data_IF_512312098605
#
_entry.id   IF_512312098605
#
_cell.length_a   1.000
_cell.length_b   1.000
_cell.length_c   1.000
_cell.angle_alpha   90.00
_cell.angle_beta   90.00
_cell.angle_gamma   90.00
#
_symmetry.space_group_name_H-M   'P 1'
#
loop_
_entity.id
_entity.type
_entity.pdbx_description
1 polymer ?
#
# COMPACT_ATOMS: atom_id res chain seq x y z
N UNK A 1 51.57 18.74 20.29
CA UNK A 1 50.81 17.84 19.87
C UNK A 1 49.76 18.26 20.82
N UNK A 2 49.14 18.48 21.91
CA UNK A 2 47.58 18.49 22.75
C UNK A 2 46.91 18.69 21.74
N UNK A 3 47.01 19.65 21.09
CA UNK A 3 45.57 20.28 20.20
C UNK A 3 45.10 18.81 19.22
N UNK A 4 46.62 18.10 18.89
CA UNK A 4 45.93 17.19 17.67
C UNK A 4 45.86 15.87 18.69
N UNK A 5 46.08 16.25 19.69
CA UNK A 5 45.12 14.64 20.56
C UNK A 5 43.37 15.28 20.96
N UNK A 6 43.31 16.86 21.24
CA UNK A 6 41.78 16.95 21.51
C UNK A 6 40.83 16.22 20.46
N UNK A 7 41.34 16.54 18.56
CA UNK A 7 40.44 16.20 17.63
C UNK A 7 40.66 14.73 17.68
N UNK A 8 41.00 13.77 18.14
CA UNK A 8 40.97 12.46 18.45
C UNK A 8 40.40 11.79 19.54
N UNK A 9 40.33 12.62 20.74
CA UNK A 9 39.00 12.18 21.47
C UNK A 9 37.85 12.83 21.55
N UNK A 10 37.64 14.32 20.95
CA UNK A 10 36.37 14.74 20.57
C UNK A 10 35.15 13.72 19.86
N UNK A 11 35.90 13.06 19.14
CA UNK A 11 35.18 11.92 18.15
C UNK A 11 34.64 11.31 18.76
N UNK A 12 34.54 10.50 19.97
CA UNK A 12 34.29 9.14 20.61
C UNK A 12 33.33 9.54 21.57
N UNK A 13 32.62 10.46 22.16
CA UNK A 13 31.60 10.56 22.91
C UNK A 13 30.74 11.18 23.25
N UNK A 14 29.95 10.41 22.20
CA UNK A 14 28.76 10.95 21.94
C UNK A 14 27.58 10.02 21.75
N UNK A 15 27.56 8.99 22.48
CA UNK A 15 26.41 7.43 22.29
C UNK A 15 26.46 7.28 24.13
N UNK A 16 25.23 7.39 24.29
CA UNK A 16 24.83 7.32 25.84
C UNK A 16 23.89 7.05 26.20
N UNK A 17 23.32 6.57 27.06
CA UNK A 17 22.03 6.03 27.50
C UNK A 17 20.65 6.73 27.03
N UNK A 18 19.42 5.60 26.57
CA UNK A 18 18.37 6.10 25.95
C UNK A 18 16.99 6.02 27.25
N UNK A 19 15.95 6.96 27.35
CA UNK A 19 14.77 6.63 27.53
C UNK A 19 14.14 8.00 27.61
N UNK A 20 13.35 7.57 26.48
CA UNK A 20 12.03 8.89 26.49
C UNK A 20 11.35 8.20 25.95
N UNK A 21 9.73 8.48 26.51
CA UNK A 21 8.48 7.98 25.09
C UNK A 21 8.33 8.83 24.67
N UNK A 22 7.58 8.64 23.25
CA UNK A 22 7.03 9.89 22.81
C UNK A 22 5.45 9.98 22.90
N UNK A 23 5.07 10.54 23.10
CA UNK A 23 3.16 10.71 23.02
C UNK A 23 2.47 11.52 21.94
N UNK A 24 1.52 10.86 21.08
CA UNK A 24 1.08 11.19 19.83
C UNK A 24 -0.26 11.69 20.37
N UNK A 25 -0.48 13.27 19.06
CA UNK A 25 -1.34 13.56 19.34
C UNK A 25 -2.53 13.47 17.95
N UNK A 26 -3.89 13.53 18.43
CA UNK A 26 -4.83 12.63 17.82
C UNK A 26 -5.37 12.54 16.53
N UNK A 27 -6.62 11.64 16.11
CA UNK A 27 -6.82 11.12 14.50
C UNK A 27 -7.38 12.45 13.69
N UNK A 28 -6.81 12.21 12.59
CA UNK A 28 -7.62 12.71 11.23
C UNK A 28 -8.50 11.82 10.47
N UNK A 29 -8.87 12.14 9.81
CA UNK A 29 -10.07 11.19 8.73
C UNK A 29 -10.11 10.42 8.03
N UNK A 30 -10.86 9.31 7.94
CA UNK A 30 -10.39 8.34 7.06
C UNK A 30 -10.47 8.29 5.51
N UNK A 31 -8.80 8.07 4.92
CA UNK A 31 -8.57 8.11 3.64
C UNK A 31 -7.51 7.09 3.33
N UNK A 32 -7.88 5.87 2.43
CA UNK A 32 -6.91 4.62 1.95
C UNK A 32 -6.24 5.79 1.00
N UNK A 33 -4.68 5.65 1.51
CA UNK A 33 -4.15 6.23 0.66
C UNK A 33 -3.39 5.67 -0.15
N UNK A 34 -3.44 6.55 -1.83
CA UNK A 34 -2.94 5.47 -3.04
C UNK A 34 -1.56 5.11 -3.38
N UNK A 35 -0.90 5.98 -1.76
CA UNK A 35 0.77 5.64 -1.83
C UNK A 35 1.00 4.80 -0.63
N UNK A 36 -0.17 3.92 -0.14
CA UNK A 36 0.04 3.06 1.34
C UNK A 36 0.48 1.67 1.05
N UNK A 37 1.70 1.24 2.17
CA UNK A 37 2.30 0.38 1.75
C UNK A 37 1.43 -1.09 2.01
N UNK A 38 2.11 -1.64 0.99
CA UNK A 38 0.86 -2.90 1.37
C UNK A 38 2.06 -4.03 2.03
N UNK A 39 1.24 -4.29 3.25
CA UNK A 39 2.33 -5.31 4.55
C UNK A 39 2.15 -6.96 4.03
N UNK A 40 1.86 -7.13 3.15
CA UNK A 40 1.38 -8.71 2.70
C UNK A 40 2.68 -9.40 2.21
N UNK A 41 3.08 -10.33 2.43
CA UNK A 41 4.08 -11.55 2.23
C UNK A 41 4.17 -11.73 0.50
N UNK A 42 5.36 -11.46 0.22
CA UNK A 42 5.26 -11.96 -1.56
C UNK A 42 4.21 -13.15 -1.43
N UNK A 43 4.22 -14.69 -0.50
CA UNK A 43 3.55 -15.61 -0.44
C UNK A 43 1.77 -15.05 -0.24
N UNK A 44 1.97 -14.21 0.38
CA UNK A 44 0.54 -13.54 0.50
C UNK A 44 -0.43 -13.06 -0.71
N UNK A 45 0.47 -12.19 -1.20
CA UNK A 45 0.22 -11.39 -2.40
C UNK A 45 0.26 -12.53 -3.76
N UNK A 46 1.27 -13.51 -3.49
CA UNK A 46 0.89 -14.61 -4.97
C UNK A 46 -0.13 -15.54 -4.85
N UNK A 47 -0.62 -16.05 -2.92
CA UNK A 47 -1.73 -16.69 -2.87
C UNK A 47 -3.19 -15.62 -3.37
N UNK A 48 -3.03 -14.43 -3.09
CA UNK A 48 -4.09 -13.12 -3.47
C UNK A 48 -4.77 -13.22 -4.93
N UNK A 49 -3.37 -12.67 -5.46
CA UNK A 49 -3.79 -13.06 -7.24
C UNK A 49 -4.06 -14.46 -7.59
N UNK A 50 -3.25 -15.38 -7.50
CA UNK A 50 -4.23 -16.75 -7.99
C UNK A 50 -5.66 -17.60 -6.90
N UNK A 51 -6.13 -16.47 -6.15
CA UNK A 51 -7.32 -16.78 -5.53
C UNK A 51 -8.35 -15.59 -6.24
N UNK A 52 -7.91 -14.72 -6.71
CA UNK A 52 -8.90 -13.36 -7.33
C UNK A 52 -8.68 -14.12 -8.79
N UNK A 53 -8.04 -14.82 -9.36
CA UNK A 53 -7.94 -15.02 -10.73
C UNK A 53 -8.76 -16.44 -11.07
N UNK A 54 -9.63 -16.95 -10.26
CA UNK A 54 -10.81 -17.86 -10.02
C UNK A 54 -11.99 -16.96 -10.32
N UNK A 55 -12.33 -16.05 -9.24
CA UNK A 55 -13.13 -15.49 -9.64
C UNK A 55 -13.91 -14.40 -11.29
N UNK A 56 -12.29 -14.00 -11.67
CA UNK A 56 -12.59 -13.75 -13.07
C UNK A 56 -12.95 -14.57 -14.09
N UNK A 57 -13.29 -15.97 -14.16
CA UNK A 57 -14.20 -16.28 -15.16
C UNK A 57 -15.46 -15.83 -15.12
N UNK A 58 -16.13 -16.23 -14.15
CA UNK A 58 -17.61 -15.48 -13.73
C UNK A 58 -17.30 -14.08 -13.94
N UNK A 59 -16.71 -13.45 -13.75
CA UNK A 59 -17.66 -11.93 -13.40
C UNK A 59 -16.85 -11.41 -14.90
N UNK A 60 -16.27 -12.26 -15.97
CA UNK A 60 -15.82 -11.59 -17.16
C UNK A 60 -16.39 -12.73 -18.20
N UNK A 61 -16.68 -13.71 -18.12
CA UNK A 61 -17.86 -14.38 -19.28
C UNK A 61 -18.97 -15.32 -18.78
N UNK A 62 -19.08 -15.23 -17.73
CA UNK A 62 -20.55 -14.91 -17.33
C UNK A 62 -21.64 -13.91 -18.08
N UNK A 63 -22.90 -14.53 -18.78
CA UNK A 63 -23.48 -13.55 -19.58
C UNK A 63 -24.41 -12.55 -18.59
N UNK A 64 -24.45 -13.41 -17.54
CA UNK A 64 -25.37 -12.41 -16.21
C UNK A 64 -24.66 -11.47 -15.73
N UNK A 65 -23.59 -11.61 -15.40
CA UNK A 65 -22.53 -10.34 -14.57
C UNK A 65 -22.28 -9.85 -15.80
N UNK A 66 -21.64 -9.84 -16.99
CA UNK A 66 -21.99 -9.14 -18.10
C UNK A 66 -22.76 -7.95 -18.43
N UNK A 67 -23.94 -8.28 -18.46
CA UNK A 67 -24.80 -7.86 -18.55
C UNK A 67 -25.31 -6.61 -17.69
N UNK A 68 -25.23 -6.99 -16.39
CA UNK A 68 -25.37 -5.49 -15.39
C UNK A 68 -24.38 -4.81 -15.59
N UNK A 69 -22.88 -5.44 -15.58
CA UNK A 69 -21.50 -4.74 -15.28
C UNK A 69 -20.76 -4.57 -16.82
N UNK A 70 -21.24 -3.99 -18.02
CA UNK A 70 -21.27 -3.44 -19.40
C UNK A 70 -21.41 -3.71 -20.52
N UNK A 71 -22.61 -4.68 -20.42
CA UNK A 71 -22.94 -5.03 -21.32
C UNK A 71 -24.26 -4.87 -22.47
N UNK A 72 -25.29 -4.01 -21.78
CA UNK A 72 -26.58 -3.58 -22.23
C UNK A 72 -26.96 -2.30 -21.93
N UNK A 73 -27.27 -1.22 -23.10
CA UNK A 73 -27.93 -0.14 -23.04
C UNK A 73 -28.17 0.62 -21.50
N UNK A 74 -29.36 0.53 -21.28
CA UNK A 74 -30.74 1.03 -22.20
C UNK A 74 -30.99 1.95 -22.74
N UNK A 75 -29.71 3.34 -23.48
CA UNK A 75 -30.14 4.46 -22.94
C UNK A 75 -29.56 4.72 -24.52
N UNK A 76 -28.78 4.20 -25.55
CA UNK A 76 -27.80 4.61 -26.28
C UNK A 76 -28.99 4.16 -27.88
N UNK A 77 -28.93 5.46 -28.88
CA UNK A 77 -30.07 5.42 -30.08
C UNK A 77 -29.29 3.78 -30.95
N UNK A 78 -27.68 3.79 -30.87
CA UNK A 78 -26.94 2.89 -31.01
C UNK A 78 -27.08 1.54 -31.35
N UNK A 79 -28.35 1.33 -31.09
CA UNK A 79 -28.97 -0.43 -30.61
C UNK A 79 -28.79 -1.38 -31.56
N UNK A 80 -27.38 -1.35 -31.94
CA UNK A 80 -26.80 -2.40 -32.65
C UNK A 80 -25.40 -2.23 -32.65
N UNK A 81 -24.90 -1.55 -31.44
CA UNK A 81 -23.61 -1.53 -31.30
C UNK A 81 -22.69 -3.04 -30.60
N UNK A 82 -21.34 -3.22 -31.33
CA UNK A 82 -20.74 -4.47 -30.87
C UNK A 82 -20.53 -4.27 -28.98
N UNK A 83 -20.68 -5.12 -28.46
CA UNK A 83 -20.51 -4.41 -26.99
C UNK A 83 -18.69 -5.21 -26.92
N UNK A 84 -18.03 -5.03 -28.07
CA UNK A 84 -16.59 -5.59 -28.02
C UNK A 84 -15.80 -4.18 -28.34
N UNK A 85 -16.55 -3.21 -28.87
CA UNK A 85 -15.80 -1.75 -28.77
C UNK A 85 -15.46 -0.74 -27.81
N UNK A 86 -13.83 -0.90 -27.73
CA UNK A 86 -13.57 -0.56 -26.57
C UNK A 86 -13.86 1.19 -26.68
N UNK A 87 -14.12 1.88 -27.63
CA UNK A 87 -14.17 2.83 -27.48
C UNK A 87 -15.75 3.52 -27.38
N UNK A 88 -16.86 2.66 -27.37
CA UNK A 88 -18.01 3.50 -27.44
C UNK A 88 -18.69 4.59 -25.94
N UNK A 89 -19.20 5.44 -26.18
CA UNK A 89 -19.77 6.20 -25.16
C UNK A 89 -19.76 5.61 -23.24
N UNK A 90 -18.71 5.51 -22.75
CA UNK A 90 -18.98 4.71 -21.76
C UNK A 90 -19.56 5.22 -20.45
N UNK A 91 -20.66 6.27 -20.70
CA UNK A 91 -21.53 6.76 -20.25
C UNK A 91 -23.04 6.29 -19.63
N UNK A 92 -23.28 4.81 -20.53
CA UNK A 92 -23.51 3.87 -20.41
C UNK A 92 -23.04 2.47 -21.10
N UNK A 93 -23.97 1.79 -21.48
CA UNK A 93 -23.37 0.06 -21.56
C UNK A 93 -23.23 -0.33 -23.00
N UNK A 94 -23.70 0.25 -23.97
CA UNK A 94 -24.21 -0.47 -25.26
C UNK A 94 -25.25 -0.32 -26.65
N UNK A 95 -26.03 -1.01 -25.96
CA UNK A 95 -27.39 -0.64 -27.05
C UNK A 95 -28.87 -0.41 -26.38
N UNK A 96 -29.34 0.71 -26.21
CA UNK A 96 -31.02 0.44 -26.16
C UNK A 96 -31.66 1.63 -26.01
N UNK A 97 -32.80 2.29 -25.58
CA UNK A 97 -33.41 3.45 -25.20
C UNK A 97 -35.08 3.29 -24.59
N UNK A 98 -34.66 3.36 -22.90
CA UNK A 98 -35.86 3.74 -22.05
C UNK A 98 -35.65 4.77 -21.48
N UNK A 99 -36.90 5.45 -20.83
CA UNK A 99 -36.47 6.50 -19.70
C UNK A 99 -36.22 5.62 -18.51
N UNK A 100 -35.77 6.28 -16.96
CA UNK A 100 -35.22 6.02 -16.17
C UNK A 100 -36.30 4.97 -15.38
N UNK A 101 -37.24 5.71 -15.12
CA UNK A 101 -38.45 4.99 -14.04
C UNK A 101 -39.53 4.12 -14.84
N UNK A 102 -39.86 4.17 -16.11
CA UNK A 102 -40.04 3.22 -16.77
C UNK A 102 -39.55 1.93 -17.02
N UNK A 103 -38.32 1.73 -16.56
CA UNK A 103 -37.65 0.42 -16.57
C UNK A 103 -38.77 -0.17 -14.91
N UNK A 104 -38.96 0.36 -13.98
CA UNK A 104 -39.41 -0.37 -12.87
C UNK A 104 -40.77 -0.84 -13.30
N UNK A 105 -41.41 -0.49 -14.85
CA UNK A 105 -43.00 -1.38 -14.68
C UNK A 105 -42.87 -2.85 -15.38
N UNK A 106 -41.29 -3.14 -15.73
CA UNK A 106 -40.83 -4.54 -16.48
C UNK A 106 -40.13 -5.20 -14.96
N UNK A 107 -39.12 -4.96 -14.31
CA UNK A 107 -38.28 -4.96 -13.78
C UNK A 107 -38.62 -4.82 -12.18
N UNK A 108 -39.49 -5.41 -11.84
CA UNK A 108 -39.84 -5.41 -10.20
C UNK A 108 -39.75 -6.56 -9.86
N UNK A 109 -39.35 -7.29 -10.15
CA UNK A 109 -39.51 -9.12 -9.35
C UNK A 109 -37.89 -9.17 -9.68
N UNK A 110 -37.39 -8.34 -8.04
CA UNK A 110 -36.31 -9.08 -7.69
C UNK A 110 -36.38 -8.79 -6.16
N UNK A 111 -35.52 -10.03 -5.45
CA UNK A 111 -35.11 -10.56 -3.87
C UNK A 111 -35.41 -9.10 -3.50
N UNK A 112 -36.47 -8.92 -2.00
CA UNK A 112 -36.48 -7.81 -1.43
C UNK A 112 -35.15 -7.83 -0.19
N UNK A 113 -35.05 -6.74 0.21
CA UNK A 113 -33.73 -6.05 1.42
C UNK A 113 -34.01 -7.31 2.21
N UNK A 114 -33.18 -6.85 3.32
CA UNK A 114 -33.06 -7.90 4.55
C UNK A 114 -34.40 -6.90 5.46
N UNK A 115 -34.67 -5.80 5.15
CA UNK A 115 -35.62 -5.67 6.06
C UNK A 115 -37.11 -5.96 5.28
N UNK A 116 -37.17 -6.44 4.31
CA UNK A 116 -38.72 -6.79 3.46
C UNK A 116 -38.87 -5.58 2.69
N UNK A 117 -38.00 -4.65 2.60
CA UNK A 117 -38.60 -3.84 1.37
C UNK A 117 -38.17 -3.82 -0.15
N UNK A 118 -38.63 -3.10 -0.67
CA UNK A 118 -38.60 -3.47 -2.29
C UNK A 118 -37.00 -3.18 -3.03
N UNK A 119 -36.59 -3.94 -3.30
CA UNK A 119 -35.25 -3.79 -4.86
C UNK A 119 -35.33 -2.83 -5.16
N UNK A 120 -34.83 -2.10 -6.05
CA UNK A 120 -34.39 -1.00 -7.27
C UNK A 120 -33.83 -1.32 -8.33
N UNK A 121 -34.35 -1.43 -9.46
CA UNK A 121 -33.76 -1.72 -10.64
C UNK A 121 -32.73 -0.73 -11.08
N UNK A 122 -31.42 -0.85 -11.56
CA UNK A 122 -30.50 0.19 -12.12
C UNK A 122 -29.74 -0.62 -12.70
N UNK A 123 -28.65 0.14 -13.34
CA UNK A 123 -27.52 -0.51 -14.23
C UNK A 123 -26.35 -0.45 -12.72
N UNK A 124 -24.95 -1.15 -13.10
CA UNK A 124 -23.84 -0.27 -12.39
C UNK A 124 -23.37 0.31 -13.18
N UNK A 125 -22.29 1.59 -12.23
CA UNK A 125 -22.12 2.65 -12.84
C UNK A 125 -20.98 2.41 -13.92
N UNK A 126 -20.45 3.41 -14.61
CA UNK A 126 -19.32 3.55 -15.85
C UNK A 126 -17.86 2.86 -15.14
N UNK A 127 -17.51 3.20 -13.82
CA UNK A 127 -16.33 2.33 -13.35
C UNK A 127 -16.97 1.30 -12.59
N UNK A 128 -17.65 0.63 -12.76
CA UNK A 128 -18.26 -0.50 -12.29
C UNK A 128 -18.10 -2.51 -13.34
N UNK A 129 -17.99 -1.46 -14.97
CA UNK A 129 -17.68 -2.37 -15.62
C UNK A 129 -16.71 -3.38 -15.81
N UNK A 130 -16.87 -4.73 -16.27
CA UNK A 130 -16.14 -5.38 -15.91
C UNK A 130 -15.69 -5.69 -17.80
N UNK A 131 -15.71 -4.90 -19.09
CA UNK A 131 -15.58 -5.23 -20.17
C UNK A 131 -13.94 -4.46 -20.22
N UNK A 132 -13.24 -6.05 -20.96
CA UNK A 132 -12.14 -5.62 -21.67
C UNK A 132 -10.96 -5.15 -20.19
N UNK A 133 -11.44 -5.69 -19.10
CA UNK A 133 -10.59 -5.53 -17.83
C UNK A 133 -10.01 -7.39 -18.11
N UNK A 134 -8.78 -7.19 -17.40
CA UNK A 134 -7.57 -8.55 -17.46
C UNK A 134 -7.86 -8.76 -15.53
N UNK A 135 -7.51 -9.95 -14.80
CA UNK A 135 -7.63 -9.97 -13.40
C UNK A 135 -6.55 -8.55 -12.81
N UNK A 136 -5.96 -8.44 -13.47
CA UNK A 136 -5.18 -7.35 -12.26
C UNK A 136 -5.75 -5.98 -12.96
N UNK A 137 -6.22 -6.01 -13.48
CA UNK A 137 -7.44 -4.60 -13.34
C UNK A 137 -8.32 -4.53 -12.88
N UNK A 138 -9.22 -5.74 -13.03
CA UNK A 138 -10.64 -6.40 -11.81
C UNK A 138 -10.00 -6.48 -10.45
N UNK A 139 -8.95 -6.93 -10.05
CA UNK A 139 -8.41 -6.77 -9.05
C UNK A 139 -8.24 -5.37 -8.28
N UNK A 140 -7.44 -4.43 -9.13
CA UNK A 140 -7.07 -3.14 -8.41
C UNK A 140 -8.62 -2.03 -8.26
N UNK A 141 -9.88 -2.40 -9.64
CA UNK A 141 -11.00 -1.79 -9.31
C UNK A 141 -11.83 -2.73 -8.08
N UNK A 142 -12.10 -3.64 -7.67
CA UNK A 142 -12.56 -4.40 -6.58
C UNK A 142 -11.86 -3.90 -5.30
N UNK A 143 -10.69 -3.88 -5.21
CA UNK A 143 -9.98 -3.27 -3.75
C UNK A 143 -9.87 -1.31 -3.78
N UNK A 144 -10.61 -0.88 -5.23
CA UNK A 144 -10.96 0.73 -5.13
C UNK A 144 -12.26 0.63 -4.84
N UNK A 145 -13.36 -0.03 -4.91
CA UNK A 145 -14.70 0.09 -4.52
C UNK A 145 -14.99 -0.38 -3.57
N UNK A 146 -14.27 -1.52 -3.18
CA UNK A 146 -14.58 -2.34 -1.48
C UNK A 146 -13.49 -1.54 -0.64
N UNK A 147 -13.54 -0.94 0.07
CA UNK A 147 -12.46 -0.65 1.20
C UNK A 147 -12.15 -1.54 2.52
N UNK A 148 -13.65 -2.44 2.49
CA UNK A 148 -13.23 -3.82 3.38
C UNK A 148 -13.59 -4.82 2.71
N UNK A 149 -12.99 -6.05 3.10
CA UNK A 149 -13.08 -7.44 2.83
C UNK A 149 -14.79 -8.27 2.66
N UNK A 150 -15.03 -7.42 3.81
CA UNK A 150 -16.43 -7.66 4.38
C UNK A 150 -17.58 -6.61 3.40
N UNK A 151 -16.97 -5.95 2.72
CA UNK A 151 -18.54 -5.07 1.87
C UNK A 151 -18.29 -5.80 0.42
N UNK A 152 -17.06 -6.25 0.07
CA UNK A 152 -16.90 -7.44 -1.04
C UNK A 152 -17.58 -8.90 -0.80
N UNK A 153 -17.48 -9.27 0.29
CA UNK A 153 -18.67 -10.40 0.74
C UNK A 153 -19.74 -10.08 0.95
N UNK A 154 -20.29 -9.13 1.60
CA UNK A 154 -21.95 -8.30 1.38
C UNK A 154 -22.30 -7.94 -0.34
N UNK A 155 -21.78 -7.69 -1.12
CA UNK A 155 -21.89 -7.50 -2.48
C UNK A 155 -22.19 -8.69 -2.76
N UNK A 156 -21.29 -9.86 -2.97
CA UNK A 156 -21.61 -10.70 -3.33
C UNK A 156 -22.99 -11.65 -3.03
N UNK A 157 -23.20 -11.11 -1.45
CA UNK A 157 -24.28 -11.67 -0.61
C UNK A 157 -25.59 -10.96 -1.72
N UNK A 158 -25.80 -10.19 -1.41
CA UNK A 158 -27.17 -9.11 -1.76
C UNK A 158 -26.95 -7.60 -1.79
N UNK A 159 -25.78 -7.09 -2.44
CA UNK A 159 -25.39 -6.11 -3.20
C UNK A 159 -25.30 -4.81 -1.56
N UNK A 160 -25.18 -5.37 -0.39
CA UNK A 160 -24.93 -4.51 0.87
C UNK A 160 -26.40 -4.11 1.43
N UNK A 161 -27.38 -4.97 1.54
CA UNK A 161 -28.87 -5.04 1.38
C UNK A 161 -29.22 -3.75 0.11
N UNK A 162 -28.21 -3.91 -0.49
CA UNK A 162 -28.85 -2.72 -1.44
C UNK A 162 -30.23 -3.30 -2.23
N UNK A 163 -29.96 -3.30 -3.58
CA UNK A 163 -31.12 -3.95 -4.73
C UNK A 163 -30.95 -5.20 -5.10
N UNK A 164 -30.26 -5.90 -4.31
CA UNK A 164 -30.05 -7.35 -4.64
C UNK A 164 -29.40 -8.11 -6.07
N UNK A 165 -28.83 -7.37 -6.66
CA UNK A 165 -29.03 -7.78 -8.31
C UNK A 165 -28.19 -9.04 -8.36
N UNK A 166 -27.16 -8.90 -7.26
CA UNK A 166 -26.67 -10.81 -7.17
C UNK A 166 -27.22 -11.31 -7.00
N UNK A 167 -28.28 -11.60 -5.92
CA UNK A 167 -29.33 -12.97 -6.18
C UNK A 167 -30.34 -12.83 -7.42
N UNK A 168 -30.61 -11.33 -8.03
CA UNK A 168 -31.72 -11.03 -9.12
C UNK A 168 -30.24 -12.04 -10.74
N UNK A 169 -29.16 -12.20 -10.74
CA UNK A 169 -28.04 -12.10 -11.45
C UNK A 169 -28.47 -14.09 -11.62
N UNK A 170 -28.33 -14.38 -9.49
CA UNK A 170 -28.30 -16.12 -9.77
C UNK A 170 -29.74 -16.57 -9.52
N UNK A 171 -31.09 -15.34 -9.75
CA UNK A 171 -32.30 -16.11 -10.42
C UNK A 171 -32.41 -16.35 -11.42
N UNK A 172 -31.68 -15.63 -12.23
CA UNK A 172 -31.17 -15.69 -14.23
C UNK A 172 -32.64 -15.12 -14.21
N UNK A 173 -33.88 -14.62 -13.59
CA UNK A 173 -34.94 -14.08 -14.51
C UNK A 173 -35.00 -12.66 -14.84
N UNK A 174 -33.89 -12.22 -14.62
CA UNK A 174 -33.52 -10.54 -15.24
C UNK A 174 -34.19 -9.46 -14.58
N UNK A 175 -34.57 -9.79 -13.45
CA UNK A 175 -35.63 -9.18 -12.42
C UNK A 175 -36.67 -8.57 -13.08
N UNK A 176 -37.26 -9.62 -14.26
CA UNK A 176 -38.19 -9.46 -15.04
C UNK A 176 -39.58 -9.89 -14.45
N UNK A 177 -40.80 -9.17 -13.99
CA UNK A 177 -42.03 -9.68 -13.57
C UNK A 177 -42.99 -9.66 -14.66
N UNK A 178 -44.42 -10.11 -14.74
CA UNK A 178 -45.08 -10.91 -15.67
C UNK A 178 -45.28 -9.72 -16.72
N UNK A 179 -45.27 -8.53 -17.19
CA UNK A 179 -45.38 -8.03 -17.51
C UNK A 179 -44.09 -8.06 -18.19
N UNK A 180 -42.80 -7.75 -17.91
CA UNK A 180 -41.41 -7.87 -18.38
C UNK A 180 -41.01 -8.98 -19.28
N UNK A 181 -42.00 -10.22 -18.55
CA UNK A 181 -41.68 -11.34 -19.22
C UNK A 181 -42.34 -11.63 -20.51
N UNK A 182 -43.54 -11.58 -20.84
CA UNK A 182 -44.83 -10.96 -21.60
C UNK A 182 -44.23 -10.75 -22.96
N UNK A 183 -43.02 -9.44 -22.75
CA UNK A 183 -42.36 -8.92 -24.20
C UNK A 183 -41.00 -9.46 -24.14
N UNK A 184 -40.95 -10.67 -23.63
CA UNK A 184 -39.32 -11.64 -24.51
C UNK A 184 -40.13 -12.69 -24.80
N UNK A 185 -39.66 -13.06 -26.15
CA UNK A 185 -39.99 -13.95 -26.66
C UNK A 185 -39.52 -15.27 -26.12
N UNK A 186 -40.39 -16.16 -25.75
CA UNK A 186 -39.86 -17.78 -24.92
C UNK A 186 -39.42 -17.64 -24.16
N UNK A 187 -39.48 -16.56 -23.39
CA UNK A 187 -38.72 -16.11 -21.89
C UNK A 187 -38.72 -17.87 -20.83
N UNK A 188 -37.30 -17.53 -20.10
CA UNK A 188 -37.33 -18.36 -19.03
C UNK A 188 -35.87 -17.82 -18.56
N UNK A 189 -35.58 -18.26 -17.21
CA UNK A 189 -35.05 -17.72 -16.34
C UNK A 189 -33.41 -18.64 -16.82
N UNK A 190 -32.36 -17.66 -16.58
CA UNK A 190 -30.95 -18.27 -17.17
C UNK A 190 -29.94 -17.59 -16.07
N UNK A 191 -29.90 -18.74 -15.33
CA UNK A 191 -28.84 -18.49 -13.92
C UNK A 191 -27.46 -18.92 -14.44
N UNK A 192 -26.89 -18.33 -13.68
CA UNK A 192 -25.34 -19.05 -14.24
C UNK A 192 -24.98 -20.29 -14.21
N UNK A 193 -24.11 -20.56 -15.18
CA UNK A 193 -23.44 -21.80 -15.51
C UNK A 193 -22.29 -22.02 -14.61
N UNK A 194 -22.16 -23.60 -13.87
CA UNK A 194 -21.28 -24.08 -13.57
C UNK A 194 -21.05 -23.57 -12.45
N UNK A 195 -21.17 -22.19 -11.89
CA UNK A 195 -21.55 -21.47 -10.63
C UNK A 195 -22.74 -21.15 -9.75
N UNK A 196 -22.67 -21.37 -8.69
CA UNK A 196 -23.58 -20.76 -7.36
C UNK A 196 -23.35 -19.84 -6.65
N UNK A 197 -24.10 -18.63 -6.34
CA UNK A 197 -24.22 -17.67 -5.71
C UNK A 197 -23.07 -17.88 -4.35
N UNK A 198 -23.32 -18.84 -3.69
CA UNK A 198 -22.78 -19.87 -2.38
C UNK A 198 -21.11 -20.30 -2.89
N UNK A 199 -20.83 -20.44 -4.60
CA UNK A 199 -19.66 -21.18 -5.09
C UNK A 199 -18.81 -19.79 -5.45
N UNK A 200 -19.37 -18.23 -5.48
CA UNK A 200 -18.83 -17.51 -6.11
C UNK A 200 -18.51 -16.57 -4.32
N UNK A 201 -19.23 -16.77 -3.79
CA UNK A 201 -19.31 -16.11 -2.44
C UNK A 201 -18.19 -17.11 -1.37
N UNK A 202 -17.82 -18.14 -1.89
CA UNK A 202 -16.88 -19.23 -1.38
C UNK A 202 -15.65 -18.51 -1.80
N UNK A 203 -15.27 -18.78 -3.44
CA UNK A 203 -14.19 -17.94 -3.84
C UNK A 203 -13.77 -16.40 -3.79
N UNK A 204 -14.92 -15.42 -2.94
CA UNK A 204 -14.46 -14.46 -2.51
C UNK A 204 -14.23 -14.63 -0.92
N UNK A 205 -14.69 -15.33 -0.44
CA UNK A 205 -13.76 -15.53 1.15
C UNK A 205 -12.28 -15.87 0.84
N UNK A 206 -12.20 -17.00 -0.02
CA UNK A 206 -10.70 -17.89 -0.13
C UNK A 206 -9.47 -15.94 -0.77
N UNK A 207 -10.30 -15.57 -1.51
CA UNK A 207 -9.28 -14.10 -1.93
C UNK A 207 -9.23 -13.15 -0.82
N UNK A 208 -10.44 -12.85 0.28
CA UNK A 208 -10.27 -12.20 1.48
C UNK A 208 -9.14 -13.01 2.55
N UNK A 209 -9.60 -14.36 2.57
CA UNK A 209 -8.29 -14.88 3.87
C UNK A 209 -6.88 -14.91 2.98
N UNK A 210 -6.82 -15.11 1.84
CA UNK A 210 -5.54 -15.11 1.03
C UNK A 210 -5.11 -13.48 1.61
N UNK A 211 -5.71 -12.24 1.26
CA UNK A 211 -4.68 -11.35 1.75
C UNK A 211 -4.76 -11.31 3.48
N UNK A 212 -5.12 -12.07 4.34
CA UNK A 212 -5.06 -12.12 5.77
C UNK A 212 -5.80 -12.28 6.32
N UNK A 213 -7.08 -11.73 5.69
CA UNK A 213 -8.88 -11.90 6.17
C UNK A 213 -9.26 -10.64 6.57
N UNK A 214 -8.53 -9.61 5.42
CA UNK A 214 -9.00 -8.03 5.40
C UNK A 214 -8.62 -7.64 4.22
N UNK A 215 -8.90 -6.47 4.07
CA UNK A 215 -8.06 -5.92 2.88
C UNK A 215 -7.36 -4.88 3.25
N UNK A 216 -6.02 -5.04 3.12
CA UNK A 216 -4.68 -3.74 3.63
C UNK A 216 -4.20 -3.34 2.77
N UNK A 217 -3.03 -2.06 2.75
CA UNK A 217 -2.19 -1.54 1.83
C UNK A 217 -3.43 -0.38 0.70
N UNK A 218 -2.66 0.25 -0.35
CA UNK A 218 -3.30 0.63 -1.22
C UNK A 218 -4.20 -0.39 -2.24
N UNK A 219 -4.37 0.30 -3.16
CA UNK A 219 -5.34 -0.61 -4.43
C UNK A 219 -4.59 -1.48 -5.26
N UNK A 220 -3.42 -1.39 -5.07
CA UNK A 220 -2.61 -2.39 -5.69
C UNK A 220 -1.86 -3.48 -5.19
N UNK A 221 -1.83 -3.47 -3.38
CA UNK A 221 -1.63 -4.74 -2.49
C UNK A 221 -2.93 -6.02 -2.76
N UNK A 222 -1.86 -6.78 -3.22
CA UNK A 222 -2.38 -7.91 -3.10
C UNK A 222 -3.12 -8.47 -4.59
N UNK A 223 -2.77 -7.25 -5.77
CA UNK A 223 -3.13 -7.71 -7.42
C UNK A 223 -2.09 -7.36 -7.90
N UNK A 224 -0.93 -6.93 -7.76
CA UNK A 224 0.26 -7.45 -7.84
C UNK A 224 1.43 -7.77 -6.88
N UNK A 225 2.78 -7.77 -7.16
CA UNK A 225 3.98 -8.07 -6.71
C UNK A 225 4.39 -6.61 -6.04
N UNK A 226 4.85 -6.52 -4.60
CA UNK A 226 5.20 -5.20 -4.27
C UNK A 226 6.25 -4.84 -3.80
N UNK A 227 6.89 -4.24 -3.84
CA UNK A 227 8.84 -4.61 -3.16
C UNK A 227 8.62 -3.01 -2.69
N UNK A 228 10.23 -3.14 -1.71
CA UNK A 228 9.72 -1.68 -1.40
C UNK A 228 11.58 -2.20 -0.49
N UNK A 229 11.58 -1.01 -0.62
CA UNK A 229 13.13 -0.38 0.03
C UNK A 229 12.96 0.77 1.18
N UNK A 230 13.61 0.80 2.54
CA UNK A 230 13.63 1.88 3.18
C UNK A 230 14.84 2.71 2.93
N UNK A 231 15.07 3.60 2.20
CA UNK A 231 15.79 4.46 1.79
C UNK A 231 16.22 5.44 3.22
N UNK A 232 17.32 5.51 3.30
CA UNK A 232 18.30 6.04 4.69
C UNK A 232 19.27 6.63 4.53
N UNK A 233 19.36 8.21 5.00
CA UNK A 233 20.52 9.21 4.78
C UNK A 233 20.68 9.67 6.59
N UNK A 234 21.94 10.38 6.49
CA UNK A 234 22.08 11.20 7.53
C UNK A 234 23.13 12.49 7.40
N UNK A 235 22.96 13.53 8.16
CA UNK A 235 23.42 14.54 8.35
C UNK A 235 24.09 15.22 9.86
N UNK A 236 25.36 14.98 10.28
CA UNK A 236 25.84 15.44 11.56
C UNK A 236 27.01 16.73 11.53
N UNK A 237 26.04 17.73 11.83
CA UNK A 237 26.66 19.05 12.17
C UNK A 237 27.36 18.80 13.63
N UNK A 238 28.48 19.70 13.67
CA UNK A 238 28.99 20.16 14.74
C UNK A 238 30.22 20.99 14.93
N UNK A 239 29.80 22.02 16.27
CA UNK A 239 30.19 22.99 16.75
C UNK A 239 30.52 23.07 18.16
N UNK A 240 31.90 23.37 18.17
CA UNK A 240 32.59 23.25 19.46
C UNK A 240 33.40 24.22 19.88
N UNK A 241 32.86 25.52 19.79
CA UNK A 241 33.74 26.43 19.88
C UNK A 241 35.16 27.10 19.16
N UNK A 242 35.75 26.97 18.93
CA UNK A 242 36.91 26.59 17.76
C UNK A 242 36.92 25.44 16.76
N UNK A 243 36.32 24.38 16.76
CA UNK A 243 35.55 23.21 16.23
C UNK A 243 34.72 22.96 15.24
N UNK A 244 34.70 23.33 14.36
CA UNK A 244 33.08 23.03 13.19
C UNK A 244 33.28 21.72 12.45
N UNK A 245 32.65 20.64 12.07
CA UNK A 245 32.53 19.69 11.14
C UNK A 245 31.26 19.40 10.90
N UNK A 246 31.10 18.60 9.70
CA UNK A 246 30.10 18.06 9.08
C UNK A 246 30.33 16.66 8.47
N UNK A 247 29.73 15.92 8.38
CA UNK A 247 29.40 14.58 8.28
C UNK A 247 28.16 13.92 8.01
N UNK A 248 27.72 13.35 6.54
CA UNK A 248 27.19 12.78 5.94
C UNK A 248 26.99 11.46 5.41
N UNK A 249 25.84 10.34 5.67
CA UNK A 249 26.08 9.47 5.45
C UNK A 249 25.01 9.34 4.13
N UNK A 250 25.91 9.06 3.21
CA UNK A 250 25.46 8.55 1.81
C UNK A 250 23.56 8.08 1.67
N UNK A 251 22.96 8.21 0.85
CA UNK A 251 21.89 7.78 0.98
C UNK A 251 21.84 6.07 0.50
N UNK A 252 21.39 5.19 1.65
CA UNK A 252 21.43 3.80 1.38
C UNK A 252 20.47 3.14 1.40
N UNK A 253 19.91 2.43 0.72
CA UNK A 253 18.59 1.62 -0.28
C UNK A 253 18.57 0.29 1.05
N UNK A 254 17.70 -0.23 1.66
CA UNK A 254 17.35 -1.43 2.64
C UNK A 254 16.41 -1.82 1.88
N UNK A 255 16.89 -2.94 0.69
CA UNK A 255 15.18 -3.79 0.89
C UNK A 255 14.92 -4.50 1.76
N UNK A 256 13.43 -4.34 1.79
CA UNK A 256 12.64 -4.82 3.40
C UNK A 256 11.83 -5.82 2.71
N UNK A 257 11.55 -6.91 2.91
CA UNK A 257 10.56 -8.32 3.08
C UNK A 257 9.76 -8.36 3.81
N UNK A 258 8.08 -8.46 4.02
CA UNK A 258 7.58 -8.33 4.80
C UNK A 258 6.92 -10.10 4.63
N UNK A 259 6.13 -10.38 6.10
CA UNK A 259 6.20 -11.29 6.40
C UNK A 259 4.37 -11.71 6.81
N UNK A 260 3.96 -13.06 6.99
CA UNK A 260 2.72 -13.28 7.18
C UNK A 260 1.60 -12.26 8.43
N UNK A 261 2.47 -12.58 9.28
CA UNK A 261 2.15 -11.26 10.21
C UNK A 261 1.79 -10.00 10.57
N UNK A 262 2.37 -9.55 8.87
CA UNK A 262 3.27 -7.89 9.18
C UNK A 262 3.91 -7.35 9.72
N UNK A 263 4.92 -8.34 10.11
CA UNK A 263 6.19 -7.95 10.79
C UNK A 263 6.82 -7.87 9.03
N UNK A 264 8.13 -6.68 9.05
CA UNK A 264 9.16 -7.18 7.99
C UNK A 264 10.28 -6.77 8.60
N UNK A 265 11.42 -7.68 7.75
CA UNK A 265 13.16 -7.32 7.88
C UNK A 265 14.01 -7.15 6.74
N UNK A 266 14.80 -5.93 7.08
CA UNK A 266 15.99 -5.52 5.97
C UNK A 266 17.20 -6.30 5.59
N UNK A 267 17.65 -6.34 4.47
CA UNK A 267 18.68 -6.92 4.56
C UNK A 267 19.80 -6.02 5.14
N UNK A 268 20.97 -6.72 5.42
CA UNK A 268 22.14 -5.95 5.62
C UNK A 268 23.08 -5.24 4.43
N UNK A 269 23.20 -3.85 5.01
CA UNK A 269 23.72 -2.84 3.61
C UNK A 269 24.94 -1.99 4.38
N UNK A 270 26.03 -2.16 3.69
CA UNK A 270 26.89 -1.51 4.21
C UNK A 270 26.88 0.19 4.14
N UNK A 271 26.41 1.07 5.20
CA UNK A 271 26.61 2.59 5.50
C UNK A 271 28.07 3.09 5.12
N UNK A 272 27.78 4.35 4.43
CA UNK A 272 29.24 4.96 4.25
C UNK A 272 29.00 6.25 4.71
N UNK A 273 29.87 6.70 5.61
CA UNK A 273 29.81 8.44 5.97
C UNK A 273 31.01 9.10 5.79
N UNK A 274 31.12 10.32 5.00
CA UNK A 274 31.86 11.24 4.78
C UNK A 274 31.79 12.33 5.30
N UNK A 275 33.19 13.24 5.93
CA UNK A 275 32.95 14.56 6.60
C UNK A 275 34.32 15.24 6.37
N UNK A 276 34.27 16.39 7.00
CA UNK A 276 35.25 16.98 6.90
C UNK A 276 35.29 17.87 8.34
N UNK A 277 36.53 18.13 9.20
CA UNK A 277 36.02 19.60 10.23
C UNK A 277 37.51 20.08 9.91
N UNK A 278 37.41 21.41 10.57
CA UNK A 278 37.95 22.49 11.23
C UNK A 278 38.43 22.59 12.36
N UNK A 279 39.37 23.35 12.91
CA UNK A 279 39.72 23.73 14.28
C UNK A 279 41.08 24.54 14.55
N UNK A 280 40.36 25.87 14.37
CA UNK A 280 41.04 27.08 14.22
C UNK A 280 41.91 26.83 12.61
N UNK A 281 43.05 26.49 13.16
CA UNK A 281 43.81 26.27 11.74
C UNK A 281 44.47 25.35 10.99
N UNK A 282 43.50 23.94 11.85
CA UNK A 282 43.78 22.75 11.47
C UNK A 282 42.03 22.17 10.22
N UNK A 283 42.89 21.63 9.88
CA UNK A 283 41.42 20.83 8.90
C UNK A 283 42.07 19.08 9.12
N UNK A 284 41.00 18.53 8.80
CA UNK A 284 40.77 17.09 8.67
C UNK A 284 39.39 16.72 7.87
N UNK A 285 39.88 15.47 7.47
CA UNK A 285 38.58 14.60 6.75
C UNK A 285 38.30 13.31 7.70
N UNK A 286 37.25 12.81 7.75
CA UNK A 286 36.71 11.66 7.96
C UNK A 286 36.24 10.73 7.32
N UNK A 287 35.97 9.69 7.50
CA UNK A 287 35.30 8.69 6.82
C UNK A 287 35.24 6.86 7.29
N UNK A 288 33.47 6.77 7.83
CA UNK A 288 33.38 5.54 8.50
C UNK A 288 32.32 4.78 7.57
N UNK A 289 32.70 3.38 8.17
CA UNK A 289 31.67 2.28 7.37
C UNK A 289 31.10 1.69 8.93
N UNK A 290 29.68 1.48 8.72
CA UNK A 290 28.93 0.41 9.19
C UNK A 290 27.91 -0.69 8.65
N UNK A 291 28.02 -1.82 8.91
CA UNK A 291 26.85 -2.17 8.35
C UNK A 291 25.38 -2.10 9.20
N UNK A 292 24.18 -1.43 8.23
CA UNK A 292 22.83 -1.12 8.77
C UNK A 292 22.03 -2.45 8.77
N UNK A 293 21.06 -2.85 9.78
CA UNK A 293 20.24 -3.86 9.34
C UNK A 293 18.71 -3.13 10.20
N UNK A 294 17.66 -3.05 9.33
CA UNK A 294 16.22 -2.75 9.58
C UNK A 294 15.43 -4.01 9.52
N UNK A 295 14.58 -3.50 10.71
CA UNK A 295 12.96 -5.05 10.99
C UNK A 295 11.84 -3.36 11.53
N UNK A 296 10.97 -4.31 11.30
CA UNK A 296 9.93 -3.52 11.98
C UNK A 296 8.08 -3.97 12.12
N UNK A 297 7.51 -3.52 12.48
CA UNK A 297 5.80 -4.17 11.66
C UNK A 297 5.54 -2.98 11.42
N UNK A 298 4.46 -3.13 10.26
CA UNK A 298 3.82 -2.60 9.86
C UNK A 298 2.02 -2.58 10.39
N UNK A 299 1.20 -1.58 10.85
CA UNK A 299 0.58 -2.17 11.88
C UNK A 299 -0.88 -1.02 11.13
N UNK A 300 -1.41 -1.88 10.98
CA UNK A 300 -3.33 -0.65 10.23
C UNK A 300 -4.44 -0.58 11.61
N UNK A 301 -3.58 0.94 12.40
CA UNK A 301 -4.51 1.36 13.10
C UNK A 301 -5.73 2.29 12.39
N UNK A 302 -6.85 2.46 13.13
CA UNK A 302 -8.19 2.72 12.49
C UNK A 302 -7.69 4.49 12.31
N UNK A 303 -8.05 4.41 10.64
CA UNK A 303 -7.79 5.30 9.69
C UNK A 303 -6.13 5.39 9.46
N UNK A 304 -5.17 5.11 9.87
CA UNK A 304 -4.01 5.01 9.72
C UNK A 304 -3.32 3.77 9.63
N UNK A 305 -2.43 3.92 8.54
CA UNK A 305 -1.65 2.84 7.79
C UNK A 305 -0.42 3.27 9.19
N UNK A 306 0.71 2.51 9.58
CA UNK A 306 1.61 2.84 10.41
C UNK A 306 3.30 1.74 10.24
N UNK A 307 4.05 2.27 10.25
CA UNK A 307 5.22 1.70 10.10
C UNK A 307 6.33 1.51 11.32
N UNK A 308 6.20 0.91 11.86
CA UNK A 308 7.25 1.17 13.31
C UNK A 308 8.64 0.21 12.63
N UNK A 309 9.63 1.25 12.65
CA UNK A 309 10.82 1.15 12.06
C UNK A 309 11.96 0.79 13.10
N UNK A 310 12.50 -0.52 13.22
CA UNK A 310 13.58 -0.20 14.22
C UNK A 310 15.29 -0.76 13.17
N UNK A 311 16.12 0.68 13.09
CA UNK A 311 17.42 0.32 12.63
C UNK A 311 18.19 0.55 13.57
N UNK A 312 19.32 -0.88 13.19
CA UNK A 312 20.05 -1.21 14.07
C UNK A 312 21.36 -1.09 13.37
N UNK A 313 22.31 -0.92 14.50
CA UNK A 313 23.99 -0.95 13.95
C UNK A 313 24.60 -2.49 14.10
N UNK A 314 24.32 -3.19 12.81
CA UNK A 314 24.98 -5.22 12.94
C UNK A 314 25.85 -4.82 13.17
N UNK A 315 27.64 -4.21 12.50
CA UNK A 315 28.65 -3.85 12.56
C UNK A 315 29.05 -3.07 13.65
N UNK A 316 30.20 -3.25 13.91
CA UNK A 316 31.37 -1.80 14.64
C UNK A 316 31.43 -0.95 13.38
N UNK A 317 31.33 0.20 14.32
CA UNK A 317 31.33 1.20 13.34
C UNK A 317 33.49 1.27 12.79
N UNK A 318 33.52 1.35 11.62
CA UNK A 318 34.79 1.79 11.41
C UNK A 318 35.28 2.62 10.95
N UNK A 319 36.17 3.71 11.60
CA UNK A 319 36.21 5.47 11.54
C UNK A 319 37.68 5.56 11.17
N UNK A 320 37.86 6.11 10.19
CA UNK A 320 39.27 6.57 9.47
C UNK A 320 39.36 8.37 9.46
N UNK A 321 40.11 8.77 10.16
CA UNK A 321 40.66 10.60 10.33
C UNK A 321 41.82 10.51 9.32
N UNK A 322 41.77 11.74 8.88
CA UNK A 322 42.93 12.68 8.57
C UNK A 322 42.93 13.72 8.78
N UNK A 323 44.08 14.14 9.64
CA UNK A 323 44.14 15.57 10.24
C UNK A 323 45.38 16.52 9.48
N UNK A 324 45.17 17.28 9.40
CA UNK A 324 46.65 18.44 9.00
C UNK A 324 46.61 19.97 9.59
N UNK A 325 47.19 20.10 9.83
CA UNK A 325 48.13 21.52 10.50
C UNK A 325 49.27 22.49 10.11
N UNK A 326 49.15 23.60 10.06
CA UNK A 326 50.82 23.79 9.09
C UNK A 326 51.88 23.47 9.25
N UNK A 327 52.02 22.68 10.54
CA UNK A 327 53.65 22.04 10.66
C UNK A 327 53.03 20.58 11.43
N UNK A 328 52.21 20.22 11.15
CA UNK A 328 51.75 18.80 11.79
C UNK A 328 50.80 17.87 11.07
N UNK A 329 50.67 16.48 10.47
CA UNK A 329 49.64 15.59 10.56
C UNK A 329 49.76 14.68 11.16
N UNK A 330 48.48 14.07 11.31
CA UNK A 330 48.10 12.60 11.67
C UNK A 330 46.99 11.74 11.11
N UNK A 331 47.20 10.81 11.23
CA UNK A 331 45.98 9.85 10.63
C UNK A 331 45.59 8.61 11.68
N UNK A 332 44.42 8.31 11.85
CA UNK A 332 44.21 7.05 12.67
C UNK A 332 42.72 6.62 12.43
N UNK A 333 42.99 5.29 12.93
CA UNK A 333 42.33 4.61 12.63
C UNK A 333 41.12 3.74 14.13
N UNK A 334 40.13 4.29 14.39
CA UNK A 334 39.00 3.82 15.74
C UNK A 334 37.98 3.11 14.74
N UNK A 335 37.77 1.67 16.27
CA UNK A 335 36.25 1.02 15.48
C UNK A 335 35.98 1.00 16.76
N UNK A 336 34.26 1.47 16.63
CA UNK A 336 33.84 1.52 17.91
C UNK A 336 32.72 -0.03 18.18
N UNK A 337 32.46 -0.12 19.17
CA UNK A 337 31.78 -1.69 19.24
C UNK A 337 30.37 -1.55 18.98
N UNK A 338 29.56 -2.34 18.55
CA UNK A 338 28.18 -2.64 18.94
C UNK A 338 27.72 -2.50 20.76
N UNK A 339 26.74 -1.68 20.72
CA UNK A 339 25.87 -1.98 20.02
C UNK A 339 24.88 0.22 19.60
N UNK A 340 24.02 -0.15 18.54
CA UNK A 340 23.72 1.16 19.31
C UNK A 340 21.81 0.95 17.91
N UNK A 341 20.58 1.04 18.30
CA UNK A 341 19.76 1.20 17.72
C UNK A 341 18.94 2.07 17.89
N UNK A 342 18.16 2.79 16.56
CA UNK A 342 17.17 4.01 16.89
C UNK A 342 15.27 3.51 15.98
N UNK A 343 14.46 3.20 17.22
CA UNK A 343 13.42 3.29 16.68
C UNK A 343 12.36 4.14 16.12
N UNK A 344 11.60 4.49 14.95
CA UNK A 344 10.79 5.45 14.14
C UNK A 344 9.65 4.92 13.88
N UNK A 345 8.65 5.79 14.09
CA UNK A 345 7.48 5.21 13.06
C UNK A 345 7.16 6.28 12.24
N UNK A 346 6.48 5.75 11.02
CA UNK A 346 5.95 5.96 9.94
C UNK A 346 4.72 6.09 9.52
N UNK A 347 3.80 6.81 8.94
CA UNK A 347 2.44 6.46 8.54
C UNK A 347 2.22 6.07 7.26
N UNK A 348 3.32 4.64 7.31
CA UNK A 348 3.34 3.92 6.07
C UNK A 348 2.98 4.21 4.60
N UNK A 349 3.56 5.42 4.23
CA UNK A 349 2.58 5.74 2.77
C UNK A 349 4.56 5.77 2.18
N UNK A 350 4.45 5.12 0.56
CA UNK A 350 5.46 5.32 -0.03
C UNK A 350 5.85 6.68 -0.35
N UNK A 351 7.26 6.91 -0.45
CA UNK A 351 7.64 8.66 -0.67
C UNK A 351 7.33 9.29 0.49
N UNK A 352 7.09 8.96 1.69
CA UNK A 352 6.71 9.15 3.01
C UNK A 352 8.32 9.41 3.64
N UNK A 353 8.41 10.80 3.68
CA UNK A 353 9.86 11.00 4.33
C UNK A 353 9.79 11.56 5.61
N UNK A 354 11.08 11.20 6.72
CA UNK A 354 10.59 11.67 8.10
C UNK A 354 12.20 12.12 8.21
N UNK A 355 11.95 13.08 8.62
CA UNK A 355 13.56 13.81 9.35
C UNK A 355 13.57 13.62 10.57
N UNK A 356 13.99 12.88 11.71
CA UNK A 356 14.06 12.25 12.95
C UNK A 356 15.69 12.94 12.99
N UNK A 357 15.32 14.15 13.95
CA UNK A 357 16.68 14.71 15.05
C UNK A 357 17.04 14.05 16.03
N UNK A 358 18.09 13.60 16.28
CA UNK A 358 18.60 12.20 17.20
C UNK A 358 19.42 13.46 18.62
N UNK A 359 18.69 13.00 19.47
CA UNK A 359 19.36 13.59 20.77
C UNK A 359 21.06 13.33 20.83
N UNK A 360 21.29 14.70 20.85
CA UNK A 360 22.64 15.20 20.67
C UNK A 360 23.61 16.00 21.46
N UNK A 361 24.18 16.00 21.95
CA UNK A 361 25.03 17.18 22.83
C UNK A 361 24.81 18.45 22.47
N UNK A 362 25.23 19.32 23.16
CA UNK A 362 24.88 20.62 22.93
C UNK A 362 26.11 21.20 22.41
N UNK A 363 25.87 21.85 20.79
CA UNK A 363 26.68 22.04 19.82
C UNK A 363 26.77 20.52 18.51
N UNK A 364 25.92 19.54 18.78
CA UNK A 364 25.89 18.98 17.72
C UNK A 364 24.39 18.52 17.34
N UNK A 365 24.22 18.68 16.05
CA UNK A 365 23.10 18.24 15.73
C UNK A 365 23.29 17.54 14.63
N UNK A 366 22.64 15.85 14.84
CA UNK A 366 22.04 15.37 14.01
C UNK A 366 20.94 14.64 13.63
N UNK A 367 20.56 14.78 12.39
CA UNK A 367 19.44 14.38 11.42
C UNK A 367 19.61 13.15 10.74
N UNK A 368 18.24 11.79 10.72
CA UNK A 368 18.31 11.09 9.85
C UNK A 368 17.50 11.55 9.21
N UNK A 369 17.71 11.20 7.86
CA UNK A 369 16.04 11.19 6.84
C UNK A 369 16.05 10.00 6.37
N UNK A 370 14.56 9.42 6.64
CA UNK A 370 14.36 8.68 6.45
C UNK A 370 13.08 8.34 5.22
N UNK A 371 12.93 7.41 4.44
CA UNK A 371 11.53 7.32 2.77
C UNK A 371 11.58 5.98 2.68
N UNK A 372 10.52 5.59 2.50
CA UNK A 372 9.83 4.66 1.70
C UNK A 372 9.54 4.26 0.06
N UNK A 373 10.47 3.46 -0.12
CA UNK A 373 10.42 3.94 -1.76
C UNK A 373 9.87 2.19 -2.43
N UNK A 374 8.70 2.25 -2.85
CA UNK A 374 8.65 1.39 -4.28
C UNK A 374 9.68 1.36 -4.93
N UNK A 375 9.90 -0.54 -5.03
CA UNK A 375 10.62 -0.97 -5.95
C UNK A 375 10.22 -1.93 -7.49
N UNK A 376 10.46 -1.50 -8.56
CA UNK A 376 10.07 -2.54 -9.19
C UNK A 376 10.49 -3.82 -9.50
#
# INVERSE_FOLDING_TARGET
MTILRILCVATAAALLAFSAAAQMNPLEKQSTSKDAVCPLSDAQVQKSIEAFAKLVPTLTREPRCLNCHGGVDPFSDEAKGDSTDPNAPRTAHGPGKVEADECMNCHSDMPPKRDGSPSKWALATPEHSFLGKDAKALCKQMRDVFKQGADFIGHLTDDNDNSNFTGTAFLGNRGLNDQGQSHVDKYKPEPPRGMTQGGLISLGNDWIAATGGEFKGDVDCGCEPMHYSLRISSQTDTHFGIVNGHHAMTPVEVPITFHDNGTFTGEQVQASFQGNATAAMCQGQYASSMVLKVSGDATEEWNKNFMNIKVEKASPTTSNFAGQCPHASAANTATEPTPAAVSLSLTGKVRETLDYFMPSPPGVTTKIHTEIVKRD
#
